data_IF_090253657292
#
_entry.id   IF_090253657292
#
_cell.length_a   1.000
_cell.length_b   1.000
_cell.length_c   1.000
_cell.angle_alpha   90.00
_cell.angle_beta   90.00
_cell.angle_gamma   90.00
#
_symmetry.space_group_name_H-M   'P 1'
#
loop_
_entity.id
_entity.type
_entity.pdbx_description
1 polymer ?
#
# COMPACT_ATOMS: atom_id res chain seq x y z
N UNK A 1 47.08 15.20 -13.81
CA UNK A 1 45.93 15.86 -13.04
C UNK A 1 46.05 15.55 -11.80
N UNK A 2 45.60 16.58 -10.63
CA UNK A 2 46.28 16.76 -9.74
C UNK A 2 44.50 17.23 -9.28
N UNK A 3 44.19 15.90 -8.29
CA UNK A 3 42.56 15.70 -8.45
C UNK A 3 42.20 16.76 -7.02
N UNK A 4 43.45 16.42 -5.93
CA UNK A 4 43.03 17.20 -4.59
C UNK A 4 43.45 18.97 -4.60
N UNK A 5 44.48 19.27 -5.51
CA UNK A 5 44.85 20.50 -5.73
C UNK A 5 46.17 20.82 -4.33
N UNK A 6 47.08 19.88 -3.96
CA UNK A 6 47.84 19.72 -2.85
C UNK A 6 49.04 20.25 -3.52
N UNK A 7 49.22 19.86 -4.61
CA UNK A 7 50.54 20.08 -5.61
C UNK A 7 51.56 18.94 -5.98
N UNK A 8 50.47 18.15 -5.92
CA UNK A 8 51.35 16.64 -6.44
C UNK A 8 50.13 16.37 -7.43
N UNK A 9 50.87 15.61 -8.44
CA UNK A 9 49.86 15.20 -9.06
C UNK A 9 49.57 13.40 -9.45
N UNK A 10 48.15 13.61 -9.57
CA UNK A 10 47.42 11.94 -8.83
C UNK A 10 48.71 10.71 -8.97
N UNK A 11 49.43 10.74 -10.00
CA UNK A 11 50.62 9.86 -10.60
C UNK A 11 51.61 9.38 -9.53
N UNK A 12 51.92 10.57 -8.89
CA UNK A 12 52.76 10.73 -7.46
C UNK A 12 52.61 10.69 -6.20
N UNK A 13 50.77 10.99 -6.28
CA UNK A 13 50.20 11.29 -4.73
C UNK A 13 50.45 9.42 -4.34
N UNK A 14 49.68 9.50 -2.94
CA UNK A 14 49.52 8.60 -2.51
C UNK A 14 47.81 8.45 -2.03
N UNK A 15 47.58 9.56 -2.18
CA UNK A 15 45.94 9.99 -2.05
C UNK A 15 45.41 10.71 -2.51
N UNK A 16 45.23 10.46 -3.81
CA UNK A 16 45.41 11.54 -5.05
C UNK A 16 43.97 12.23 -5.00
N UNK A 17 43.02 12.04 -3.95
CA UNK A 17 41.60 12.92 -3.98
C UNK A 17 41.97 13.46 -2.43
N UNK A 18 42.76 13.31 -1.94
CA UNK A 18 42.85 13.73 -0.37
C UNK A 18 42.00 13.59 0.67
N UNK A 19 40.85 12.58 0.90
CA UNK A 19 40.10 12.13 1.30
C UNK A 19 40.56 11.62 2.90
N UNK A 20 41.80 11.16 2.73
CA UNK A 20 42.60 10.61 4.39
C UNK A 20 42.31 9.10 3.80
N UNK A 21 42.46 8.45 2.71
CA UNK A 21 42.17 7.26 2.24
C UNK A 21 43.30 7.00 1.04
N UNK A 22 44.64 5.64 1.66
CA UNK A 22 45.26 5.62 0.70
C UNK A 22 45.21 5.04 -0.78
N UNK A 23 45.12 5.74 -1.36
CA UNK A 23 45.28 4.85 -3.20
C UNK A 23 45.02 3.30 -3.13
N UNK A 24 45.55 2.66 -2.12
CA UNK A 24 45.91 1.19 -2.17
C UNK A 24 44.83 0.58 -1.92
N UNK A 25 43.94 1.34 -1.07
CA UNK A 25 42.97 1.03 0.18
C UNK A 25 42.16 1.73 -0.08
N UNK A 26 41.61 2.57 -0.88
CA UNK A 26 40.86 3.44 -1.09
C UNK A 26 40.02 2.56 -2.72
N UNK A 27 38.16 2.50 -2.58
CA UNK A 27 37.71 2.31 -3.08
C UNK A 27 36.97 3.26 -4.40
N UNK A 28 37.42 4.41 -4.19
CA UNK A 28 37.18 5.38 -5.12
C UNK A 28 38.62 6.38 -5.48
N UNK A 29 39.39 5.84 -5.67
CA UNK A 29 41.13 6.56 -5.96
C UNK A 29 40.91 8.07 -6.48
N UNK A 30 40.73 8.77 -6.84
CA UNK A 30 39.92 9.99 -7.91
C UNK A 30 38.69 10.51 -7.28
N UNK A 31 37.81 10.14 -6.39
CA UNK A 31 36.60 10.73 -6.11
C UNK A 31 36.48 10.74 -4.41
N UNK A 32 37.06 11.81 -3.84
CA UNK A 32 36.86 12.17 -2.11
C UNK A 32 35.49 11.36 -1.64
N UNK A 33 35.67 10.02 -0.86
CA UNK A 33 35.22 9.15 0.02
C UNK A 33 35.52 8.79 1.15
N UNK A 34 35.65 9.60 1.94
CA UNK A 34 36.48 8.65 3.12
C UNK A 34 35.45 8.21 4.38
N UNK A 35 34.46 8.07 3.86
CA UNK A 35 33.17 6.95 4.55
C UNK A 35 33.53 5.49 3.87
N UNK A 36 33.83 5.25 2.87
CA UNK A 36 34.36 3.58 2.04
C UNK A 36 33.20 3.06 2.04
N UNK A 37 31.98 3.80 1.58
CA UNK A 37 30.90 3.09 1.43
C UNK A 37 30.62 2.17 0.16
N UNK A 38 30.40 1.29 0.32
CA UNK A 38 30.35 0.15 -0.57
C UNK A 38 28.91 -0.69 -0.45
N UNK A 39 28.43 -0.33 -1.31
CA UNK A 39 26.56 -0.86 -0.80
C UNK A 39 26.57 -2.33 -1.28
N UNK A 40 26.98 -2.63 -2.76
CA UNK A 40 27.06 -4.16 -3.01
C UNK A 40 27.97 -4.75 -2.80
N UNK A 41 29.17 -4.13 -1.99
CA UNK A 41 30.33 -5.09 -1.72
C UNK A 41 31.38 -5.48 -3.11
N UNK A 42 31.28 -4.51 -4.69
CA UNK A 42 32.17 -4.95 -5.43
C UNK A 42 33.31 -4.23 -5.25
N UNK A 43 34.00 -3.98 -6.33
CA UNK A 43 35.77 -3.56 -6.44
C UNK A 43 35.14 -1.91 -6.41
N UNK A 44 33.91 -1.05 -6.42
CA UNK A 44 33.88 0.50 -6.48
C UNK A 44 33.16 0.66 -5.34
N UNK A 45 33.84 1.62 -4.50
CA UNK A 45 32.74 2.49 -3.86
C UNK A 45 31.88 3.34 -4.27
N UNK A 46 30.66 3.33 -3.00
CA UNK A 46 29.25 4.11 -4.14
C UNK A 46 29.75 5.38 -4.35
N UNK A 47 30.45 6.69 -4.09
CA UNK A 47 30.73 7.63 -4.60
C UNK A 47 31.55 7.44 -6.48
N UNK A 48 32.60 6.67 -6.73
CA UNK A 48 32.18 6.54 -8.03
C UNK A 48 31.97 4.98 -9.15
N UNK A 49 30.95 4.38 -8.15
CA UNK A 49 30.56 3.28 -9.01
C UNK A 49 28.74 4.54 -9.74
N UNK A 50 28.74 3.25 -10.96
CA UNK A 50 27.67 3.86 -12.10
C UNK A 50 26.27 2.81 -11.63
N UNK A 51 26.24 1.90 -10.51
CA UNK A 51 25.42 0.82 -10.27
C UNK A 51 25.61 0.74 -8.78
N UNK A 52 25.16 1.47 -7.77
CA UNK A 52 25.69 0.61 -6.51
C UNK A 52 25.41 0.03 -5.86
N UNK A 53 23.72 -0.35 -6.42
CA UNK A 53 23.38 -2.30 -5.66
C UNK A 53 24.01 -2.85 -6.58
N UNK A 54 24.34 -3.08 -7.80
CA UNK A 54 24.29 -3.96 -8.64
C UNK A 54 23.16 -4.62 -9.16
N UNK A 55 22.05 -4.04 -9.47
CA UNK A 55 21.41 -4.84 -9.94
C UNK A 55 20.90 -4.74 -11.48
N UNK A 56 21.63 -3.76 -12.14
CA UNK A 56 21.56 -3.83 -13.30
C UNK A 56 20.82 -2.90 -14.05
N UNK A 57 20.53 -1.79 -13.35
CA UNK A 57 19.79 -0.61 -13.57
C UNK A 57 20.89 0.76 -12.82
N UNK A 58 21.57 1.26 -13.64
CA UNK A 58 22.50 2.39 -13.79
C UNK A 58 21.86 3.78 -12.62
N UNK A 59 21.97 4.42 -11.52
CA UNK A 59 22.22 5.17 -10.57
C UNK A 59 21.22 6.38 -10.96
N UNK A 60 21.29 6.83 -11.92
CA UNK A 60 21.05 8.07 -12.89
C UNK A 60 19.35 7.49 -13.18
N UNK A 61 18.86 6.59 -13.58
CA UNK A 61 17.66 5.92 -14.02
C UNK A 61 16.85 4.97 -12.59
N UNK A 62 17.73 4.91 -11.97
CA UNK A 62 17.43 3.74 -10.83
C UNK A 62 16.32 4.48 -9.65
N UNK A 63 14.89 4.22 -9.96
CA UNK A 63 14.11 4.43 -8.42
C UNK A 63 14.29 4.25 -7.08
N UNK A 64 15.22 3.06 -7.38
CA UNK A 64 15.81 2.82 -5.37
C UNK A 64 17.41 2.53 -5.68
N UNK A 65 18.48 3.46 -5.65
CA UNK A 65 19.91 3.53 -5.65
C UNK A 65 20.36 2.81 -5.25
N UNK A 66 19.77 2.01 -3.91
CA UNK A 66 20.35 1.41 -2.76
C UNK A 66 20.01 -0.08 -2.14
N UNK A 67 19.05 -0.12 -3.03
CA UNK A 67 18.61 -1.53 -2.63
C UNK A 67 17.63 -2.06 -4.13
N UNK A 68 18.71 -3.17 -4.15
CA UNK A 68 18.38 -3.82 -5.71
C UNK A 68 16.95 -4.09 -6.04
N UNK A 69 16.73 -3.66 -7.09
CA UNK A 69 15.21 -3.60 -7.71
C UNK A 69 15.04 -3.59 -9.22
N UNK A 70 15.69 -4.43 -9.62
CA UNK A 70 15.76 -5.05 -11.37
C UNK A 70 14.68 -4.78 -11.70
N UNK A 71 13.65 -4.80 -11.80
CA UNK A 71 11.89 -4.41 -12.31
C UNK A 71 11.33 -2.96 -12.25
N UNK A 72 12.59 -2.15 -11.25
CA UNK A 72 11.83 -1.40 -11.30
C UNK A 72 10.74 -0.75 -11.02
N UNK A 73 10.03 -1.48 -9.89
CA UNK A 73 8.93 -1.45 -9.96
C UNK A 73 8.80 -0.22 -8.84
N UNK A 74 7.34 0.62 -9.71
CA UNK A 74 6.91 1.77 -8.52
C UNK A 74 4.93 1.72 -9.28
N UNK A 75 4.42 1.56 -8.34
CA UNK A 75 3.10 1.25 -8.13
C UNK A 75 2.24 2.77 -8.21
N UNK A 76 3.04 3.37 -7.20
CA UNK A 76 2.51 4.85 -6.93
C UNK A 76 2.91 6.12 -7.81
N UNK A 77 3.95 5.22 -8.50
CA UNK A 77 4.52 6.23 -9.45
C UNK A 77 4.75 8.00 -9.10
N UNK A 78 5.32 7.70 -7.35
CA UNK A 78 5.82 9.20 -7.11
C UNK A 78 7.29 8.72 -7.44
N UNK A 79 7.88 7.96 -7.99
CA UNK A 79 9.45 8.53 -8.04
C UNK A 79 10.39 7.54 -7.70
N UNK A 80 9.89 7.02 -6.43
CA UNK A 80 10.71 6.29 -6.05
C UNK A 80 9.83 4.78 -5.84
N UNK A 81 10.83 3.87 -5.50
CA UNK A 81 10.85 2.43 -5.82
C UNK A 81 9.85 1.95 -4.53
N UNK A 82 9.48 0.46 -5.42
CA UNK A 82 8.60 -0.09 -4.28
C UNK A 82 9.96 -0.48 -2.88
N UNK A 83 11.13 -0.87 -3.65
CA UNK A 83 12.17 -1.36 -2.66
C UNK A 83 12.55 -0.61 -1.73
N UNK A 84 12.39 0.93 -2.21
CA UNK A 84 12.96 1.52 -1.10
C UNK A 84 12.07 2.41 -0.40
N UNK A 85 10.25 2.62 -0.87
CA UNK A 85 9.69 3.33 -0.34
C UNK A 85 9.28 2.49 0.78
N UNK A 86 10.16 3.47 1.99
CA UNK A 86 9.32 3.32 3.41
C UNK A 86 8.17 3.68 3.54
N UNK A 87 7.65 4.84 2.95
CA UNK A 87 6.37 5.02 2.81
C UNK A 87 5.57 4.78 2.00
N UNK A 88 5.24 3.37 1.54
CA UNK A 88 4.67 2.39 0.52
C UNK A 88 3.49 2.70 0.91
N UNK A 89 2.78 4.18 -0.35
CA UNK A 89 1.75 4.72 0.14
C UNK A 89 0.26 4.21 0.16
N UNK A 90 0.07 2.58 1.19
CA UNK A 90 -1.18 1.76 1.93
C UNK A 90 -2.32 3.11 1.85
N UNK A 91 -2.24 3.89 1.02
CA UNK A 91 -2.97 5.07 0.95
C UNK A 91 -4.36 4.34 -0.23
N UNK A 92 -5.42 4.58 -0.27
CA UNK A 92 -6.46 3.99 -0.98
C UNK A 92 -7.07 5.75 -1.90
N UNK A 93 -6.44 6.01 -3.30
CA UNK A 93 -6.31 7.52 -3.45
C UNK A 93 -5.93 7.00 -5.14
N UNK A 94 -6.28 8.10 -6.43
CA UNK A 94 -5.86 7.69 -7.43
C UNK A 94 -4.43 7.67 -7.37
N UNK A 95 -3.87 7.10 -8.14
CA UNK A 95 -2.13 7.12 -7.96
C UNK A 95 -1.47 6.47 -6.95
N UNK A 96 -2.01 5.51 -6.12
CA UNK A 96 -1.69 5.58 -4.92
C UNK A 96 -1.73 3.86 -4.96
N UNK A 97 -0.96 3.05 -4.16
CA UNK A 97 -0.39 1.78 -4.11
C UNK A 97 -2.11 1.39 -3.96
N UNK A 98 -3.03 1.28 -3.23
CA UNK A 98 -4.56 0.64 -3.39
C UNK A 98 -5.07 2.23 -4.36
N UNK A 99 -5.58 1.28 -5.88
CA UNK A 99 -6.25 2.63 -6.54
C UNK A 99 -7.94 2.28 -6.32
N UNK A 100 -8.02 3.39 -6.12
CA UNK A 100 -10.09 2.99 -6.07
C UNK A 100 -10.81 2.63 -6.82
N UNK A 101 -11.74 1.81 -6.95
CA UNK A 101 -12.82 1.60 -7.92
C UNK A 101 -13.97 2.56 -8.01
N UNK A 102 -13.49 3.46 -8.65
CA UNK A 102 -14.71 4.67 -8.96
C UNK A 102 -15.55 4.98 -10.22
N UNK A 103 -16.45 5.52 -10.14
CA UNK A 103 -17.78 5.71 -11.24
C UNK A 103 -18.88 5.43 -10.85
N UNK A 104 -19.54 5.01 -12.05
CA UNK A 104 -20.95 4.86 -12.05
C UNK A 104 -20.78 2.78 -12.23
N UNK A 105 -20.62 2.93 -10.70
CA UNK A 105 -20.30 1.18 -10.19
C UNK A 105 -21.79 0.56 -10.25
N UNK A 106 -22.69 -0.36 -10.46
CA UNK A 106 -23.39 -1.24 -9.80
C UNK A 106 -23.17 -1.35 -8.32
N UNK A 107 -24.01 -0.86 -7.19
CA UNK A 107 -23.81 -1.60 -6.07
C UNK A 107 -24.96 -2.12 -4.99
N UNK A 108 -24.65 -3.77 -4.72
CA UNK A 108 -26.10 -4.41 -4.45
C UNK A 108 -25.75 -4.09 -2.67
N UNK A 109 -26.92 -4.06 -1.99
CA UNK A 109 -26.80 -4.35 -0.81
C UNK A 109 -28.58 -4.77 -0.55
N UNK A 110 -27.94 -5.71 1.27
CA UNK A 110 -28.48 -6.48 1.70
C UNK A 110 -28.49 -6.73 3.44
N UNK A 111 -29.62 -7.36 3.48
CA UNK A 111 -29.10 -8.18 5.05
C UNK A 111 -28.86 -9.49 5.27
N UNK A 112 -28.73 -9.89 6.08
CA UNK A 112 -28.81 -11.00 6.71
C UNK A 112 -28.56 -10.89 8.20
N UNK A 113 -29.50 -12.07 8.78
CA UNK A 113 -30.14 -12.37 10.04
C UNK A 113 -31.62 -12.33 10.10
N UNK A 114 -31.79 -12.60 11.56
CA UNK A 114 -33.02 -12.62 11.89
C UNK A 114 -34.27 -11.20 12.48
N UNK A 115 -33.07 -10.69 13.20
CA UNK A 115 -33.32 -9.90 14.26
C UNK A 115 -33.14 -8.18 13.67
N UNK A 116 -32.86 -7.48 13.11
CA UNK A 116 -32.54 -6.17 12.84
C UNK A 116 -32.98 -4.94 12.62
N UNK A 117 -33.58 -4.41 13.49
CA UNK A 117 -34.63 -2.93 13.47
C UNK A 117 -33.59 -1.55 13.25
N UNK A 118 -33.99 -1.19 12.35
CA UNK A 118 -33.64 -0.30 11.39
C UNK A 118 -31.91 -0.09 10.93
N UNK A 119 -31.70 -1.25 10.65
CA UNK A 119 -30.46 -1.98 10.13
C UNK A 119 -30.73 -1.69 8.06
N UNK A 120 -29.33 -1.05 7.45
CA UNK A 120 -29.55 -1.37 6.15
C UNK A 120 -28.64 -0.18 5.92
N UNK A 121 -27.85 -0.41 4.72
CA UNK A 121 -26.66 0.51 3.95
C UNK A 121 -27.38 1.95 3.44
N UNK A 122 -27.20 3.20 4.18
CA UNK A 122 -27.84 4.54 3.36
C UNK A 122 -26.71 4.66 2.37
N UNK A 123 -27.22 5.71 1.24
CA UNK A 123 -26.34 5.94 0.36
C UNK A 123 -25.72 4.99 -0.49
N UNK A 124 -26.19 3.56 -0.61
CA UNK A 124 -25.16 2.56 -1.06
C UNK A 124 -24.14 3.13 -2.51
N UNK A 125 -24.35 3.84 -3.18
CA UNK A 125 -23.93 4.72 -4.77
C UNK A 125 -22.36 5.34 -4.02
N UNK A 126 -22.26 5.67 -2.83
CA UNK A 126 -20.88 6.71 -2.21
C UNK A 126 -20.19 5.17 -2.26
N UNK A 127 -20.12 4.04 -2.47
CA UNK A 127 -19.18 2.63 -2.04
C UNK A 127 -18.06 2.82 -3.15
N UNK A 128 -18.58 3.26 -4.04
CA UNK A 128 -18.20 3.46 -5.52
C UNK A 128 -18.33 4.78 -6.51
N UNK A 129 -18.08 6.00 -5.78
CA UNK A 129 -18.65 7.03 -6.41
C UNK A 129 -17.47 7.75 -6.26
N UNK A 130 -17.32 8.09 -5.15
CA UNK A 130 -15.90 9.17 -4.70
C UNK A 130 -15.57 8.19 -3.49
N UNK A 131 -14.21 9.34 -2.88
CA UNK A 131 -13.32 8.73 -1.78
C UNK A 131 -13.84 9.59 -0.57
N UNK A 132 -14.83 11.03 -1.22
CA UNK A 132 -14.81 11.85 0.13
C UNK A 132 -16.09 11.52 0.61
N UNK A 133 -17.31 10.73 0.08
CA UNK A 133 -18.50 10.73 0.34
C UNK A 133 -18.53 9.04 0.91
N UNK A 134 -19.31 8.79 1.72
CA UNK A 134 -19.57 7.32 2.36
C UNK A 134 -20.95 7.14 2.24
N UNK A 135 -20.96 5.43 1.87
CA UNK A 135 -22.26 4.40 2.53
C UNK A 135 -22.24 4.56 3.81
N UNK A 136 -23.36 4.16 4.35
CA UNK A 136 -23.17 4.07 5.84
C UNK A 136 -24.11 2.51 5.97
N UNK A 137 -23.28 1.86 6.68
CA UNK A 137 -23.76 0.58 7.35
C UNK A 137 -24.20 0.60 8.63
N UNK A 138 -25.41 0.82 8.94
CA UNK A 138 -26.24 0.45 10.18
C UNK A 138 -26.70 -0.30 10.68
N UNK A 139 -26.34 -1.34 11.80
CA UNK A 139 -26.74 -1.73 12.64
C UNK A 139 -27.55 -1.42 13.93
N UNK A 140 -28.42 -0.57 14.21
CA UNK A 140 -28.34 0.36 15.35
C UNK A 140 -29.29 -0.75 16.72
N UNK A 141 -30.06 -1.56 16.31
CA UNK A 141 -30.83 -2.65 16.92
C UNK A 141 -30.48 -4.10 16.11
N UNK A 142 -29.57 -4.64 16.72
CA UNK A 142 -29.74 -5.99 15.66
C UNK A 142 -28.83 -7.13 16.80
N UNK A 143 -29.60 -8.46 16.60
CA UNK A 143 -29.25 -9.82 17.00
C UNK A 143 -29.42 -10.87 16.56
N UNK A 144 -27.99 -11.11 15.92
CA UNK A 144 -27.42 -12.45 14.91
C UNK A 144 -27.91 -11.67 13.77
N UNK A 145 -27.14 -10.57 13.21
CA UNK A 145 -27.45 -10.02 11.53
C UNK A 145 -26.54 -9.38 11.23
N UNK A 146 -26.74 -9.09 9.86
CA UNK A 146 -25.55 -8.14 9.19
C UNK A 146 -25.95 -7.85 8.62
N UNK A 147 -25.36 -6.36 8.00
CA UNK A 147 -25.58 -5.74 7.15
C UNK A 147 -24.52 -5.95 5.87
N UNK A 148 -24.88 -6.25 4.45
CA UNK A 148 -23.51 -5.84 3.73
C UNK A 148 -23.78 -5.52 2.41
N UNK A 149 -22.82 -4.57 2.04
CA UNK A 149 -22.34 -3.75 0.51
C UNK A 149 -22.01 -4.43 -0.21
N UNK A 150 -21.91 -5.02 -1.56
CA UNK A 150 -21.02 -5.10 -2.77
C UNK A 150 -21.25 -4.32 -4.26
N UNK A 151 -19.92 -4.08 -4.41
CA UNK A 151 -19.37 -3.73 -5.35
C UNK A 151 -18.95 -4.66 -6.37
N UNK A 152 -19.95 -4.06 -7.91
CA UNK A 152 -19.46 -4.82 -8.99
C UNK A 152 -18.21 -3.91 -9.47
N UNK A 153 -17.14 -4.32 -9.98
CA UNK A 153 -15.96 -3.85 -10.86
C UNK A 153 -15.97 -3.60 -11.90
N UNK A 154 -15.52 -2.85 -13.03
CA UNK A 154 -16.01 -2.30 -14.01
C UNK A 154 -15.35 -3.77 -14.69
N UNK A 155 -13.89 -4.63 -14.33
CA UNK A 155 -13.42 -5.23 -15.21
C UNK A 155 -13.25 -6.78 -13.90
N UNK A 156 -12.45 -7.66 -14.76
CA UNK A 156 -12.39 -8.55 -13.80
C UNK A 156 -11.01 -8.86 -13.73
N UNK A 157 -10.65 -9.18 -12.02
CA UNK A 157 -9.13 -9.00 -11.65
C UNK A 157 -8.79 -10.25 -11.40
N UNK A 158 -7.24 -11.07 -11.88
CA UNK A 158 -6.69 -11.99 -12.15
C UNK A 158 -5.65 -12.31 -10.94
N UNK A 159 -5.51 -13.43 -11.03
CA UNK A 159 -3.78 -13.31 -10.73
C UNK A 159 -3.79 -13.28 -9.04
N UNK A 160 -2.75 -13.11 -8.34
CA UNK A 160 -3.14 -12.23 -6.52
C UNK A 160 -3.45 -11.14 -6.67
N UNK A 161 -4.04 -10.05 -5.54
CA UNK A 161 -4.58 -8.87 -5.34
C UNK A 161 -4.45 -8.77 -4.45
N UNK A 162 -4.29 -7.31 -3.69
CA UNK A 162 -4.88 -6.77 -2.40
C UNK A 162 -6.35 -5.95 -2.45
N UNK A 163 -7.11 -6.46 -2.11
CA UNK A 163 -8.19 -5.98 -2.24
C UNK A 163 -9.18 -5.71 -0.94
N UNK A 164 -9.73 -4.38 -0.59
CA UNK A 164 -10.40 -3.91 0.25
C UNK A 164 -11.35 -2.75 0.13
N UNK A 165 -11.33 -2.01 1.58
CA UNK A 165 -12.77 -0.57 1.83
C UNK A 165 -12.09 -0.16 2.11
N UNK A 166 -12.04 1.48 1.88
CA UNK A 166 -11.61 2.66 2.91
C UNK A 166 -12.38 3.23 3.80
N UNK A 167 -12.45 2.81 4.85
CA UNK A 167 -13.67 2.76 6.01
C UNK A 167 -13.48 3.73 7.21
N UNK A 168 -14.11 4.22 7.71
CA UNK A 168 -13.97 5.24 8.73
C UNK A 168 -15.27 5.36 10.03
N UNK A 169 -15.34 5.46 11.14
CA UNK A 169 -16.13 5.74 11.93
C UNK A 169 -16.80 6.92 12.29
N UNK A 170 -17.71 7.63 12.55
CA UNK A 170 -18.75 8.37 13.34
C UNK A 170 -17.63 9.25 14.15
N UNK A 171 -17.22 8.45 15.04
CA UNK A 171 -15.98 8.63 16.39
C UNK A 171 -14.94 7.56 16.21
N UNK A 172 -13.49 8.45 16.64
CA UNK A 172 -12.68 7.20 16.87
C UNK A 172 -12.00 6.28 15.65
N UNK A 173 -11.49 5.24 16.29
CA UNK A 173 -10.90 4.35 15.16
C UNK A 173 -11.81 3.04 15.27
N UNK A 174 -11.68 1.85 14.32
CA UNK A 174 -11.16 0.73 13.95
C UNK A 174 -10.94 0.28 15.30
N UNK A 175 -11.09 -0.37 16.09
CA UNK A 175 -10.60 -1.75 17.30
C UNK A 175 -10.77 -2.48 16.95
N UNK A 176 -10.49 -4.01 17.54
CA UNK A 176 -10.36 -5.13 16.94
C UNK A 176 -11.61 -6.24 17.34
N UNK A 177 -12.44 -5.29 18.54
CA UNK A 177 -14.05 -5.76 18.88
C UNK A 177 -14.97 -5.22 17.34
N UNK A 178 -14.48 -4.45 16.66
CA UNK A 178 -15.38 -4.14 15.76
C UNK A 178 -14.73 -4.67 13.88
N UNK A 179 -13.49 -5.03 14.01
CA UNK A 179 -12.77 -5.74 12.67
C UNK A 179 -13.13 -7.03 13.20
N UNK A 180 -13.33 -7.84 13.94
CA UNK A 180 -13.91 -9.00 14.30
C UNK A 180 -15.24 -9.53 13.81
N UNK A 181 -15.78 -8.41 13.67
CA UNK A 181 -17.56 -8.27 13.05
C UNK A 181 -17.20 -7.78 11.13
N UNK A 182 -16.56 -7.27 11.02
CA UNK A 182 -16.22 -7.02 9.44
C UNK A 182 -15.62 -8.84 8.88
N UNK A 183 -16.27 -8.55 7.53
CA UNK A 183 -16.25 -9.46 6.24
C UNK A 183 -15.97 -8.90 5.37
N UNK A 184 -14.91 -9.22 4.18
CA UNK A 184 -14.83 -8.84 3.15
C UNK A 184 -14.45 -9.86 2.42
N UNK A 185 -16.01 -10.37 0.99
CA UNK A 185 -16.32 -11.39 -0.09
C UNK A 185 -15.72 -11.08 -1.10
N UNK A 186 -14.99 -11.66 -1.99
CA UNK A 186 -14.54 -11.90 -3.01
C UNK A 186 -15.66 -12.82 -4.09
N UNK A 187 -16.26 -12.29 -5.36
CA UNK A 187 -16.94 -13.01 -5.77
C UNK A 187 -16.21 -12.91 -7.63
N UNK A 188 -16.77 -14.02 -8.29
CA UNK A 188 -16.79 -14.06 -9.71
C UNK A 188 -18.27 -14.12 -10.27
N UNK A 189 -18.63 -13.10 -10.81
CA UNK A 189 -20.30 -13.61 -11.64
C UNK A 189 -21.53 -13.88 -10.76
N UNK A 190 -21.03 -13.60 -9.41
CA UNK A 190 -22.09 -13.80 -8.08
C UNK A 190 -21.30 -14.96 -7.24
N UNK A 191 -21.01 -15.94 -7.75
CA UNK A 191 -20.10 -16.70 -7.08
C UNK A 191 -18.83 -16.53 -6.15
N UNK A 192 -19.52 -16.81 -4.76
CA UNK A 192 -18.02 -16.23 -3.37
C UNK A 192 -16.63 -17.16 -4.17
N UNK A 193 -15.84 -16.32 -3.80
CA UNK A 193 -14.07 -17.05 -4.25
C UNK A 193 -13.64 -16.80 -2.68
N UNK A 194 -13.35 -15.96 -2.05
CA UNK A 194 -12.57 -15.97 -1.31
C UNK A 194 -13.23 -15.00 -0.25
N UNK A 195 -12.78 -15.38 1.10
CA UNK A 195 -13.44 -14.49 1.91
C UNK A 195 -12.22 -14.52 3.21
N UNK A 196 -12.27 -13.09 3.80
CA UNK A 196 -11.16 -12.25 4.65
C UNK A 196 -11.52 -13.25 6.04
N UNK A 197 -10.12 -13.75 6.62
CA UNK A 197 -9.94 -14.28 8.28
C UNK A 197 -9.94 -13.03 8.99
N UNK A 198 -10.82 -13.38 10.39
CA UNK A 198 -11.18 -12.38 11.34
C UNK A 198 -9.46 -12.18 11.95
N UNK A 199 -8.48 -12.56 11.67
CA UNK A 199 -7.23 -12.18 11.75
C UNK A 199 -6.36 -11.67 10.96
N UNK A 200 -6.78 -11.88 9.29
CA UNK A 200 -5.96 -11.64 8.22
C UNK A 200 -6.70 -10.24 7.69
N UNK A 201 -7.68 -9.29 8.53
CA UNK A 201 -7.25 -7.85 8.60
C UNK A 201 -6.26 -7.06 8.91
N UNK A 202 -5.31 -7.87 9.24
CA UNK A 202 -3.82 -7.14 9.78
C UNK A 202 -3.16 -6.65 8.50
N UNK A 203 -3.97 -4.97 8.15
CA UNK A 203 -2.69 -4.31 8.15
C UNK A 203 -3.97 -2.83 7.98
N UNK A 204 -4.30 -2.44 9.29
CA UNK A 204 -4.61 -1.36 9.60
C UNK A 204 -3.46 -0.66 9.59
N UNK A 205 -2.85 -0.12 8.60
CA UNK A 205 -1.30 0.81 8.50
C UNK A 205 -2.33 1.64 9.08
N UNK A 206 -2.06 2.53 10.39
CA UNK A 206 -2.21 3.46 10.57
C UNK A 206 -1.86 4.96 10.46
N UNK A 207 -1.40 4.89 9.54
CA UNK A 207 -0.14 6.04 9.12
C UNK A 207 -0.75 6.80 7.47
N UNK A 208 -1.57 7.94 8.37
CA UNK A 208 -2.21 9.23 7.68
C UNK A 208 -2.43 9.08 6.17
N UNK A 209 -3.26 8.07 5.73
CA UNK A 209 -3.30 7.59 4.54
C UNK A 209 -3.57 7.89 3.53
N UNK A 210 -4.23 9.47 3.99
CA UNK A 210 -4.78 10.57 2.48
C UNK A 210 -4.83 12.02 2.77
N UNK A 211 -3.94 12.12 4.17
CA UNK A 211 -4.32 13.57 5.19
C UNK A 211 -5.16 13.46 5.95
N UNK A 212 -6.48 12.39 5.95
CA UNK A 212 -7.44 12.35 6.58
C UNK A 212 -7.43 10.97 7.54
N UNK A 213 -6.53 11.09 8.93
CA UNK A 213 -6.27 10.23 9.96
C UNK A 213 -7.45 9.58 10.30
N UNK A 214 -8.46 10.11 10.19
CA UNK A 214 -10.47 9.27 10.30
C UNK A 214 -10.34 8.17 9.80
N UNK A 215 -9.86 8.09 8.12
CA UNK A 215 -10.08 6.99 7.34
C UNK A 215 -9.17 5.63 7.64
N UNK A 216 -9.72 4.89 7.42
CA UNK A 216 -8.82 3.53 7.27
C UNK A 216 -9.06 2.58 6.36
N UNK A 217 -7.55 1.96 5.66
CA UNK A 217 -7.50 1.04 4.77
C UNK A 217 -8.04 -0.49 5.40
N UNK A 218 -9.38 -1.27 4.98
CA UNK A 218 -9.11 -2.81 5.48
C UNK A 218 -9.22 -3.68 4.42
N UNK A 219 -8.49 -4.35 4.28
CA UNK A 219 -7.93 -5.20 2.98
C UNK A 219 -7.56 -6.75 3.18
N UNK A 220 -7.87 -7.45 2.03
CA UNK A 220 -7.25 -8.62 2.50
C UNK A 220 -6.46 -9.17 0.43
N UNK A 221 -5.95 -10.38 1.30
CA UNK A 221 -4.89 -10.84 0.07
C UNK A 221 -5.56 -11.80 -0.71
N UNK A 222 -6.02 -11.69 -2.22
CA UNK A 222 -7.08 -12.74 -2.87
C UNK A 222 -5.89 -13.63 -3.81
N UNK A 223 -5.93 -14.75 -4.05
CA UNK A 223 -5.36 -15.42 -5.04
C UNK A 223 -6.48 -15.67 -6.40
N UNK A 224 -7.72 -15.76 -5.94
CA UNK A 224 -8.79 -16.12 -6.90
C UNK A 224 -8.75 -14.79 -7.57
N UNK A 225 -9.39 -15.35 -9.11
CA UNK A 225 -9.96 -14.34 -9.79
C UNK A 225 -11.55 -13.94 -9.38
N UNK A 226 -11.40 -11.97 -9.36
CA UNK A 226 -12.79 -11.77 -8.96
C UNK A 226 -13.29 -10.30 -9.76
N UNK A 227 -14.56 -9.87 -9.52
CA UNK A 227 -14.72 -9.08 -10.25
C UNK A 227 -16.21 -8.43 -9.21
N UNK A 228 -16.11 -9.04 -7.85
CA UNK A 228 -17.18 -8.39 -7.24
C UNK A 228 -16.63 -8.34 -5.85
N UNK A 229 -16.80 -7.31 -5.13
CA UNK A 229 -15.79 -7.41 -3.76
C UNK A 229 -17.23 -6.44 -2.59
N UNK A 230 -17.77 -7.71 -1.79
CA UNK A 230 -18.82 -7.37 -0.22
C UNK A 230 -17.58 -7.21 1.00
N UNK A 231 -18.37 -5.89 1.70
CA UNK A 231 -17.89 -5.85 2.87
C UNK A 231 -19.05 -6.05 3.80
N UNK A 232 -19.22 -6.92 4.56
CA UNK A 232 -20.24 -7.36 5.98
C UNK A 232 -19.80 -7.00 6.92
N UNK A 233 -20.69 -6.38 7.33
CA UNK A 233 -20.90 -6.08 8.99
C UNK A 233 -21.88 -6.63 9.92
N UNK A 234 -20.95 -7.65 10.66
CA UNK A 234 -21.47 -8.59 11.74
C UNK A 234 -22.38 -7.47 13.02
N UNK A 235 -23.26 -7.29 13.47
CA UNK A 235 -23.71 -7.13 14.26
C UNK A 235 -23.43 -7.46 15.80
N UNK A 236 -22.76 -6.61 16.36
CA UNK A 236 -21.78 -6.35 17.70
C UNK A 236 -22.43 -6.42 18.61
N UNK A 237 -23.30 -7.30 19.58
CA UNK A 237 -23.94 -6.81 20.70
C UNK A 237 -23.13 -5.81 21.59
N UNK A 238 -24.11 -4.62 21.83
CA UNK A 238 -23.39 -3.36 22.73
C UNK A 238 -22.73 -2.22 21.95
N UNK A 239 -22.15 -2.15 20.68
CA UNK A 239 -21.53 -1.69 19.93
C UNK A 239 -22.74 -0.86 19.13
N UNK A 240 -23.53 -0.04 19.22
CA UNK A 240 -23.82 0.74 18.41
C UNK A 240 -22.98 1.51 17.39
N UNK A 241 -22.58 1.09 16.61
CA UNK A 241 -21.69 1.95 15.30
C UNK A 241 -22.09 1.69 13.88
N UNK A 242 -22.37 3.13 13.47
CA UNK A 242 -21.69 2.94 11.71
C UNK A 242 -20.71 2.88 11.55
N UNK A 243 -20.87 2.07 10.52
CA UNK A 243 -19.19 1.69 9.64
C UNK A 243 -19.46 3.01 8.16
N UNK A 244 -19.01 3.99 8.46
CA UNK A 244 -18.82 4.60 6.64
C UNK A 244 -17.54 3.45 5.91
N UNK A 245 -18.81 3.81 4.79
CA UNK A 245 -17.16 3.01 3.08
C UNK A 245 -17.35 3.63 2.72
N UNK A 246 -16.01 4.10 2.38
CA UNK A 246 -15.94 5.19 0.85
C UNK A 246 -15.61 4.99 -0.25
N UNK A 247 -14.82 3.69 -0.41
CA UNK A 247 -14.31 3.14 -1.32
C UNK A 247 -13.93 1.90 -1.60
N UNK A 248 -14.40 0.86 -2.75
CA UNK A 248 -13.92 -0.45 -3.10
C UNK A 248 -12.24 0.31 -3.13
N UNK A 249 -11.47 -0.79 -3.11
CA UNK A 249 -9.96 -0.21 -3.37
C UNK A 249 -9.46 -1.73 -3.62
N UNK A 250 -7.88 -1.28 -4.81
CA UNK A 250 -7.33 -2.75 -5.04
C UNK A 250 -5.91 -2.16 -5.47
N UNK A 251 -5.14 -3.06 -5.07
CA UNK A 251 -3.89 -3.07 -5.29
C UNK A 251 -2.84 -4.34 -6.02
N UNK A 252 -1.85 -4.52 -6.37
CA UNK A 252 -1.65 -5.39 -6.85
C UNK A 252 -0.86 -6.47 -5.57
N UNK A 253 -0.10 -7.87 -6.08
CA UNK A 253 -0.21 -8.41 -5.05
C UNK A 253 1.73 -7.64 -4.01
N UNK A 254 1.59 -8.01 -2.79
CA UNK A 254 2.62 -7.76 -2.30
C UNK A 254 3.96 -8.47 -2.83
N UNK A 255 5.12 -7.53 -3.42
CA UNK A 255 6.84 -7.92 -3.86
C UNK A 255 7.03 -8.84 -2.89
#
# INVERSE_FOLDING_TARGET
HDSDGDGAGDTCDLDSDGDGINNLTDNCPLIANSNQLNTDGDALGDACDSDIDNDGVLNAVDNCPLNANPLQSDIDKDGIGDACDAVENVACAPGKLFEPVLGSQTVATGLRGVLCIGCGVLNPAYMASTINDAATLATPVAVIASVWGRVDAPTTYTGSKRVGFLVSLPVGLLDLSLISGLKVTTYLNGVPQQASVASGLLSLQLLNLTGDATKQLIYMNTTSSFNQVEIEKIAVVGLLSNLNVHALCVAPPPI
#
